data_IF_288144159912
#
_entry.id   IF_288144159912
#
_cell.length_a   1.000
_cell.length_b   1.000
_cell.length_c   1.000
_cell.angle_alpha   90.00
_cell.angle_beta   90.00
_cell.angle_gamma   90.00
#
_symmetry.space_group_name_H-M   'P 1'
#
loop_
_entity.id
_entity.type
_entity.pdbx_description
1 polymer ?
#
# COMPACT_ATOMS: atom_id res chain seq x y z
N UNK A 1 4.63 -4.98 -8.77
CA UNK A 1 3.23 -5.10 -9.13
C UNK A 1 2.97 -4.25 -10.52
N UNK A 2 2.35 -4.47 -11.54
CA UNK A 2 2.04 -3.48 -12.98
C UNK A 2 1.24 -2.01 -12.11
N UNK A 3 1.42 -0.93 -12.91
CA UNK A 3 0.99 0.40 -12.28
C UNK A 3 -0.16 0.55 -12.10
N UNK A 4 -1.46 -0.22 -13.40
CA UNK A 4 -2.65 0.13 -12.57
C UNK A 4 -3.25 -1.31 -11.78
N UNK A 5 -2.87 -1.70 -11.07
CA UNK A 5 -2.92 -2.51 -10.47
C UNK A 5 -2.83 -1.70 -8.97
N UNK A 6 -1.70 -1.31 -8.77
CA UNK A 6 -1.20 -0.03 -7.83
C UNK A 6 -1.99 0.56 -7.90
N UNK A 7 -2.74 1.34 -8.63
CA UNK A 7 -4.33 2.44 -9.16
C UNK A 7 -5.65 1.30 -8.64
N UNK A 8 -6.15 0.36 -8.74
CA UNK A 8 -6.79 -0.48 -8.34
C UNK A 8 -7.34 -0.82 -6.83
N UNK A 9 -5.70 -1.36 -7.00
CA UNK A 9 -5.95 -1.39 -4.49
C UNK A 9 -5.72 -0.18 -4.14
N UNK A 10 -5.02 1.15 -4.39
CA UNK A 10 -5.38 2.51 -3.98
C UNK A 10 -6.82 2.58 -3.78
N UNK A 11 -7.22 2.65 -4.84
CA UNK A 11 -8.86 2.76 -5.20
C UNK A 11 -9.59 2.09 -3.63
N UNK A 12 -9.42 0.94 -3.90
CA UNK A 12 -9.90 -0.67 -3.43
C UNK A 12 -9.75 0.33 -1.93
N UNK A 13 -8.33 0.28 -1.33
CA UNK A 13 -8.37 0.99 0.04
C UNK A 13 -8.86 2.11 0.79
N UNK A 14 -9.34 2.93 -0.25
CA UNK A 14 -9.69 4.37 -0.24
C UNK A 14 -10.94 4.40 0.19
N UNK A 15 -11.66 3.85 -0.94
CA UNK A 15 -12.69 3.07 -0.41
C UNK A 15 -13.54 2.14 0.53
N UNK A 16 -12.84 1.50 1.03
CA UNK A 16 -12.97 0.77 1.96
C UNK A 16 -12.80 1.07 3.54
N UNK A 17 -12.21 2.12 3.59
CA UNK A 17 -11.92 3.20 4.72
C UNK A 17 -12.54 4.39 4.70
N UNK A 18 -13.78 4.65 3.75
CA UNK A 18 -14.90 5.64 3.37
C UNK A 18 -13.61 7.00 3.62
N UNK A 19 -12.43 6.82 3.04
CA UNK A 19 -11.45 8.25 3.31
C UNK A 19 -11.61 9.24 2.15
N UNK A 20 -12.25 8.69 1.47
CA UNK A 20 -12.56 9.96 -0.11
C UNK A 20 -12.61 11.04 0.44
N UNK A 21 -13.36 11.36 1.23
CA UNK A 21 -13.54 12.97 1.82
C UNK A 21 -12.10 13.41 2.53
N UNK A 22 -11.67 12.52 2.57
CA UNK A 22 -10.43 13.34 4.13
C UNK A 22 -9.36 13.55 2.58
N UNK A 23 -9.10 13.02 1.15
CA UNK A 23 -8.31 13.26 0.52
C UNK A 23 -8.64 14.18 -0.71
N UNK A 24 -9.06 15.49 -0.94
CA UNK A 24 -9.42 16.34 -1.61
C UNK A 24 -8.76 16.24 -2.65
N UNK A 25 -7.19 15.71 -2.87
CA UNK A 25 -6.43 15.12 -4.24
C UNK A 25 -6.35 13.86 -3.85
N UNK A 26 -7.38 13.20 -4.73
CA UNK A 26 -7.41 11.89 -4.97
C UNK A 26 -6.64 11.54 -5.84
N UNK A 27 -6.78 12.49 -7.30
CA UNK A 27 -5.78 12.28 -8.55
C UNK A 27 -4.12 11.88 -7.97
N UNK A 28 -4.06 13.15 -6.91
CA UNK A 28 -2.40 13.02 -6.89
C UNK A 28 -1.78 11.52 -5.50
N UNK A 29 -3.12 11.05 -4.76
CA UNK A 29 -2.76 10.18 -4.44
C UNK A 29 -2.67 8.70 -5.13
N UNK A 30 -3.26 8.58 -6.64
CA UNK A 30 -2.90 7.49 -7.50
C UNK A 30 -2.01 8.23 -8.43
N UNK A 31 -1.62 8.95 -8.51
CA UNK A 31 -0.08 9.92 -9.32
C UNK A 31 1.13 8.62 -8.25
N UNK A 32 0.72 9.32 -6.82
CA UNK A 32 1.71 8.40 -6.04
C UNK A 32 1.66 7.06 -5.67
N UNK A 33 0.88 6.38 -6.44
CA UNK A 33 1.09 4.85 -6.28
C UNK A 33 1.93 4.30 -7.48
N UNK A 34 1.88 5.22 -8.57
CA UNK A 34 2.61 4.78 -9.25
C UNK A 34 3.65 5.36 -9.51
N UNK A 35 4.35 6.49 -9.04
CA UNK A 35 5.30 7.11 -8.82
C UNK A 35 6.51 6.57 -8.61
N UNK A 36 6.96 5.31 -8.07
CA UNK A 36 8.09 4.90 -8.06
C UNK A 36 8.57 4.17 -9.02
N UNK A 37 7.82 3.38 -9.87
CA UNK A 37 7.65 2.79 -10.76
C UNK A 37 8.17 4.07 -12.45
N UNK A 38 7.72 4.80 -11.80
CA UNK A 38 8.06 6.04 -12.95
C UNK A 38 9.18 7.09 -13.23
N UNK A 39 9.93 6.58 -11.90
CA UNK A 39 11.71 7.75 -11.85
C UNK A 39 13.03 6.49 -11.95
N UNK A 40 13.42 7.24 -12.45
CA UNK A 40 15.00 6.15 -12.76
C UNK A 40 15.53 5.17 -11.67
N UNK A 41 15.11 5.67 -10.17
CA UNK A 41 15.65 4.39 -9.44
C UNK A 41 14.81 3.30 -9.38
N UNK A 42 13.50 3.17 -10.13
CA UNK A 42 13.31 1.95 -10.54
C UNK A 42 14.02 0.92 -10.89
N UNK A 43 15.36 1.85 -11.77
CA UNK A 43 16.38 0.61 -12.62
C UNK A 43 17.43 0.41 -11.48
N UNK A 44 17.46 1.13 -10.40
CA UNK A 44 18.38 1.12 -9.46
C UNK A 44 18.10 0.10 -8.03
N UNK A 45 16.70 0.00 -7.73
CA UNK A 45 16.66 -0.56 -6.53
C UNK A 45 15.40 -1.07 -7.05
N UNK A 46 15.03 -2.58 -6.58
CA UNK A 46 14.14 -3.89 -6.44
C UNK A 46 12.96 -2.83 -5.22
N UNK A 47 12.10 -3.06 -5.37
CA UNK A 47 10.67 -2.75 -4.74
C UNK A 47 10.35 -3.79 -3.54
N UNK A 48 11.85 -4.30 -3.22
CA UNK A 48 11.17 -5.13 -1.82
C UNK A 48 11.76 -4.40 -0.88
N UNK A 49 10.92 -5.35 0.22
CA UNK A 49 10.89 -4.81 1.60
C UNK A 49 12.65 -4.55 1.85
N UNK A 50 13.44 -5.47 1.69
CA UNK A 50 15.07 -5.09 2.37
C UNK A 50 16.00 -4.20 1.54
N UNK A 51 15.49 -3.68 0.30
CA UNK A 51 16.07 -2.46 -0.21
C UNK A 51 15.34 -1.08 -0.59
N UNK A 52 13.98 -1.02 -0.19
CA UNK A 52 13.17 -0.02 0.29
C UNK A 52 12.42 0.17 1.62
N UNK A 53 12.68 -0.39 2.39
CA UNK A 53 11.98 -0.10 3.50
C UNK A 53 11.93 1.52 4.71
N UNK A 54 13.21 1.44 4.25
CA UNK A 54 13.64 3.03 5.00
C UNK A 54 13.06 4.45 3.83
N UNK A 55 12.99 4.02 2.60
CA UNK A 55 12.29 5.10 1.90
C UNK A 55 10.72 4.85 2.05
N UNK A 56 10.42 3.97 2.21
CA UNK A 56 8.83 3.64 2.64
C UNK A 56 8.90 4.57 4.18
N UNK A 57 9.85 4.19 5.17
CA UNK A 57 9.44 4.93 6.01
C UNK A 57 9.34 6.25 6.53
N UNK A 58 10.58 6.76 5.19
CA UNK A 58 10.45 8.43 5.47
C UNK A 58 9.37 8.89 4.57
N UNK A 59 8.80 8.21 4.05
CA UNK A 59 7.49 8.79 2.96
C UNK A 59 6.48 8.97 3.94
N UNK A 60 5.98 7.93 5.14
CA UNK A 60 5.81 7.81 6.65
C UNK A 60 5.63 9.01 7.21
N UNK A 61 7.22 8.88 7.64
CA UNK A 61 7.42 10.09 8.90
C UNK A 61 7.05 11.52 7.73
N UNK A 62 7.22 11.64 6.59
CA UNK A 62 7.17 12.93 5.63
C UNK A 62 5.50 13.75 5.75
N UNK A 63 4.61 12.07 5.36
CA UNK A 63 3.28 12.14 5.58
C UNK A 63 2.55 12.52 7.41
N UNK A 64 3.33 12.16 8.06
CA UNK A 64 2.32 12.62 9.71
C UNK A 64 3.54 13.40 10.17
N UNK A 65 4.18 14.49 9.73
CA UNK A 65 4.90 15.89 9.78
C UNK A 65 4.01 16.97 9.30
N UNK A 66 3.78 16.43 7.78
CA UNK A 66 2.75 17.67 7.07
C UNK A 66 1.35 17.84 7.32
N UNK A 67 0.29 16.81 8.09
CA UNK A 67 -0.58 16.58 8.59
C UNK A 67 -0.54 17.80 9.71
N UNK A 68 0.33 17.66 10.50
CA UNK A 68 0.72 18.50 11.86
C UNK A 68 0.53 20.14 11.57
N UNK A 69 1.04 20.62 10.18
CA UNK A 69 1.18 22.17 9.72
C UNK A 69 0.45 22.56 9.38
N UNK A 70 -0.93 21.67 9.19
CA UNK A 70 -1.98 22.41 8.26
C UNK A 70 -3.46 21.46 8.47
N UNK A 71 -4.60 22.64 9.08
CA UNK A 71 -5.61 22.40 9.89
C UNK A 71 -6.60 21.82 8.97
N UNK A 72 -6.52 21.68 7.81
CA UNK A 72 -7.79 21.66 6.97
C UNK A 72 -7.02 20.86 5.41
N UNK A 73 -7.41 19.17 6.36
CA UNK A 73 -7.23 18.03 4.69
C UNK A 73 -5.47 17.69 4.78
N UNK A 74 -5.45 16.97 3.90
CA UNK A 74 -4.20 16.05 3.37
C UNK A 74 -4.06 17.15 1.92
N UNK A 75 -3.49 17.68 2.17
CA UNK A 75 -1.95 18.21 0.60
C UNK A 75 -2.14 17.94 -0.25
N UNK A 76 -1.69 18.09 -1.35
CA UNK A 76 -1.25 17.23 -2.52
C UNK A 76 -0.30 16.40 -2.82
N UNK A 77 0.93 17.53 -1.56
CA UNK A 77 2.05 16.69 -0.99
C UNK A 77 1.67 15.30 0.19
N UNK A 78 0.91 15.37 0.66
CA UNK A 78 0.70 14.36 1.59
C UNK A 78 -0.47 12.85 0.98
N UNK A 79 -1.16 13.31 0.29
CA UNK A 79 -1.90 12.38 -0.95
C UNK A 79 -0.47 11.80 -1.62
N UNK A 80 0.16 12.54 -2.49
CA UNK A 80 1.16 11.90 -3.33
C UNK A 80 1.93 10.93 -1.73
N UNK A 81 2.63 11.14 -0.79
CA UNK A 81 3.27 10.54 -0.30
C UNK A 81 2.67 8.91 0.38
N UNK A 82 1.21 9.09 1.06
CA UNK A 82 0.75 8.44 1.18
C UNK A 82 0.43 7.39 -0.43
N UNK A 83 0.31 7.91 -1.47
CA UNK A 83 0.28 6.81 -2.70
C UNK A 83 1.52 6.29 -2.56
N UNK A 84 2.90 6.45 -2.47
CA UNK A 84 4.12 6.20 -2.51
C UNK A 84 4.12 5.18 -1.74
N UNK A 85 3.74 5.28 -0.36
CA UNK A 85 3.50 4.49 0.92
C UNK A 85 2.83 3.19 0.49
N UNK A 86 1.64 3.30 0.16
CA UNK A 86 0.71 1.97 -0.46
C UNK A 86 1.33 1.32 -1.56
N UNK A 87 1.74 1.71 -2.75
CA UNK A 87 2.77 1.54 -3.54
C UNK A 87 4.17 0.30 -2.95
N UNK A 88 4.90 0.55 -2.23
CA UNK A 88 5.89 0.04 -1.27
C UNK A 88 5.21 -0.85 -0.48
N UNK A 89 4.33 -0.50 0.22
CA UNK A 89 3.35 -1.56 0.95
C UNK A 89 2.83 -2.77 0.10
N UNK A 90 2.49 -2.59 -0.95
CA UNK A 90 1.71 -3.65 -1.94
C UNK A 90 2.73 -4.27 -2.64
N UNK A 91 3.96 -3.59 -3.00
CA UNK A 91 5.21 -4.43 -3.41
C UNK A 91 5.86 -5.46 -2.75
N UNK A 92 5.95 -4.81 -1.20
CA UNK A 92 6.41 -6.25 -0.33
C UNK A 92 5.43 -7.48 -0.10
N UNK A 93 4.41 -7.43 -0.56
CA UNK A 93 3.00 -8.50 -0.36
C UNK A 93 3.16 -9.01 -2.07
N UNK A 94 3.58 -9.22 -2.98
CA UNK A 94 3.88 -9.13 -4.14
C UNK A 94 4.91 -9.96 -4.81
N UNK A 95 4.55 -11.60 -4.86
CA UNK A 95 5.44 -12.78 -4.98
C UNK A 95 6.99 -12.69 -5.41
N UNK A 96 6.59 -12.14 -6.79
CA UNK A 96 8.08 -11.49 -7.39
C UNK A 96 8.88 -10.70 -6.57
N UNK A 97 8.27 -9.61 -5.94
CA UNK A 97 9.13 -8.82 -5.12
C UNK A 97 9.99 -9.02 -3.92
N UNK A 98 10.15 -10.35 -3.57
CA UNK A 98 10.44 -11.09 -2.64
C UNK A 98 11.63 -12.25 -2.90
N UNK A 99 12.86 -12.22 -2.15
CA UNK A 99 13.74 -12.51 -2.72
C UNK A 99 14.14 -14.15 -3.10
N UNK A 100 13.44 -14.86 -2.75
CA UNK A 100 13.13 -16.25 -2.40
C UNK A 100 11.91 -16.89 -3.38
N UNK A 101 12.02 -15.96 -4.48
CA UNK A 101 10.53 -15.70 -6.33
C UNK A 101 12.28 -16.39 -6.98
N UNK A 102 12.13 -17.55 -7.54
CA UNK A 102 12.67 -18.05 -8.12
C UNK A 102 12.87 -18.10 -9.77
N UNK A 103 11.58 -17.21 -9.98
CA UNK A 103 11.36 -16.84 -11.62
C UNK A 103 12.64 -16.36 -12.55
N UNK A 104 12.10 -16.18 -13.71
CA UNK A 104 13.13 -14.99 -14.51
C UNK A 104 11.86 -13.99 -14.51
N UNK A 105 12.76 -12.96 -14.97
CA UNK A 105 12.00 -11.69 -15.49
C UNK A 105 10.94 -12.01 -16.60
N UNK A 106 10.45 -12.75 -17.56
CA UNK A 106 9.73 -13.26 -17.91
C UNK A 106 8.38 -13.56 -16.90
N UNK A 107 8.89 -14.74 -16.47
CA UNK A 107 7.99 -15.30 -15.63
C UNK A 107 7.27 -14.31 -14.34
N UNK A 108 7.54 -13.22 -13.96
CA UNK A 108 7.87 -11.91 -13.13
C UNK A 108 6.69 -11.15 -13.80
N UNK A 109 7.11 -10.75 -15.30
CA UNK A 109 6.22 -10.20 -16.14
C UNK A 109 4.73 -10.90 -16.32
N UNK A 110 4.96 -12.33 -16.79
CA UNK A 110 3.38 -12.89 -16.50
C UNK A 110 3.12 -12.72 -14.71
N UNK A 111 3.34 -13.13 -14.35
CA UNK A 111 2.96 -13.06 -13.16
C UNK A 111 1.85 -11.70 -12.71
N UNK A 112 3.07 -10.39 -12.89
CA UNK A 112 2.82 -9.39 -12.71
C UNK A 112 1.24 -8.99 -13.93
N UNK A 113 0.95 -9.61 -14.96
CA UNK A 113 0.13 -9.30 -15.41
C UNK A 113 -1.36 -10.32 -15.19
N UNK A 114 -0.81 -11.39 -14.77
CA UNK A 114 -2.22 -12.24 -14.30
C UNK A 114 -2.84 -11.76 -12.52
N UNK A 115 -1.97 -10.62 -12.04
CA UNK A 115 -1.86 -10.16 -10.73
C UNK A 115 -3.06 -8.62 -11.19
N UNK A 116 -2.46 -8.06 -12.01
CA UNK A 116 -3.35 -7.48 -12.61
C UNK A 116 -4.72 -7.02 -12.97
N UNK A 117 -5.28 -8.03 -13.68
CA UNK A 117 -6.33 -8.93 -13.65
C UNK A 117 -6.98 -8.88 -12.45
N UNK A 118 -6.64 -9.91 -11.64
CA UNK A 118 -7.06 -10.57 -10.62
C UNK A 118 -7.18 -9.38 -9.19
N UNK A 119 -6.46 -8.79 -9.08
CA UNK A 119 -6.64 -7.35 -8.02
C UNK A 119 -7.96 -6.41 -8.71
N UNK A 120 -8.09 -6.15 -10.13
CA UNK A 120 -9.03 -5.40 -10.90
C UNK A 120 -10.23 -6.23 -10.41
N UNK A 121 -10.58 -7.75 -10.22
CA UNK A 121 -11.68 -8.20 -10.19
C UNK A 121 -12.01 -8.24 -8.96
N UNK A 122 -10.50 -8.42 -7.94
CA UNK A 122 -11.25 -8.46 -6.21
C UNK A 122 -11.39 -7.19 -5.78
N UNK A 123 -10.80 -5.63 -6.51
CA UNK A 123 -11.30 -5.06 -5.55
C UNK A 123 -13.29 -4.55 -6.04
N UNK A 124 -13.34 -5.07 -7.41
CA UNK A 124 -14.55 -4.46 -7.54
C UNK A 124 -15.30 -5.62 -7.21
N UNK A 125 -15.38 -7.16 -7.16
CA UNK A 125 -16.18 -7.94 -6.49
C UNK A 125 -16.94 -7.62 -4.60
N UNK A 126 -15.65 -6.99 -4.46
CA UNK A 126 -15.38 -6.74 -2.71
C UNK A 126 -16.54 -5.12 -2.84
N UNK A 127 -15.93 -4.48 -4.10
CA UNK A 127 -17.30 -3.10 -3.80
C UNK A 127 -18.79 -3.44 -4.62
N UNK A 128 -19.05 -4.68 -5.29
CA UNK A 128 -20.22 -4.84 -5.51
C UNK A 128 -20.94 -5.85 -4.37
N UNK A 129 -20.30 -6.56 -3.60
CA UNK A 129 -20.49 -7.37 -2.90
C UNK A 129 -21.35 -6.53 -1.38
N UNK A 130 -20.87 -5.27 -1.35
CA UNK A 130 -21.15 -4.01 -0.34
C UNK A 130 -19.77 -4.23 0.69
N UNK A 131 -19.19 -5.51 0.66
CA UNK A 131 -18.06 -5.97 1.59
C UNK A 131 -17.10 -5.20 1.73
N UNK A 132 -17.06 -4.14 1.21
CA UNK A 132 -15.87 -3.03 1.04
C UNK A 132 -15.79 -1.88 1.99
N UNK A 133 -16.79 -1.83 3.24
CA UNK A 133 -16.40 -1.19 3.98
C UNK A 133 -16.00 -2.06 5.10
N UNK A 134 -14.85 -1.55 5.25
CA UNK A 134 -14.23 -2.57 6.26
C UNK A 134 -14.10 -1.93 7.75
N UNK A 135 -15.26 -2.78 8.74
CA UNK A 135 -15.04 -2.54 10.20
C UNK A 135 -13.80 -2.20 10.42
N UNK A 136 -13.75 -1.23 10.83
CA UNK A 136 -12.47 -0.74 11.87
C UNK A 136 -12.31 -1.26 12.89
N UNK A 137 -12.96 -1.79 13.83
CA UNK A 137 -12.47 -2.46 14.57
C UNK A 137 -11.92 -3.79 14.39
N UNK A 138 -11.95 -3.92 13.08
CA UNK A 138 -11.16 -5.23 12.86
C UNK A 138 -9.73 -5.11 12.37
N UNK A 139 -9.17 -3.56 12.36
CA UNK A 139 -7.85 -3.11 12.07
C UNK A 139 -7.10 -3.05 12.88
N UNK A 140 -5.87 -3.10 13.26
CA UNK A 140 -4.90 -3.24 14.06
C UNK A 140 -4.92 -1.78 15.21
N UNK A 141 -4.85 -1.98 16.37
CA UNK A 141 -4.87 -0.48 17.30
C UNK A 141 -3.22 -0.25 17.33
N UNK A 142 -2.56 0.94 16.90
CA UNK A 142 -1.49 1.46 16.69
C UNK A 142 -1.14 2.47 16.90
N UNK A 143 -0.29 2.93 18.39
CA UNK A 143 0.21 3.97 18.79
C UNK A 143 0.82 4.82 18.08
N UNK A 144 2.15 4.34 18.03
CA UNK A 144 3.09 4.74 17.03
C UNK A 144 3.49 4.60 15.63
N UNK A 145 4.38 5.18 14.90
CA UNK A 145 5.67 4.94 14.03
C UNK A 145 5.93 3.30 14.10
N UNK A 146 6.50 3.68 15.44
CA UNK A 146 7.16 2.04 15.33
C UNK A 146 6.39 0.82 15.32
N UNK A 147 5.73 0.64 16.06
CA UNK A 147 4.52 -0.62 16.04
C UNK A 147 4.00 -0.77 14.80
N UNK A 148 3.65 0.72 14.03
CA UNK A 148 3.27 0.78 12.46
C UNK A 148 4.55 -0.16 11.83
N UNK A 149 5.71 0.34 11.83
CA UNK A 149 6.71 -0.56 10.97
C UNK A 149 6.62 -1.95 11.46
N UNK A 150 7.10 -2.56 12.45
CA UNK A 150 7.07 -3.44 13.55
C UNK A 150 5.90 -4.60 12.74
N UNK A 151 4.70 -3.93 12.81
CA UNK A 151 3.25 -4.88 12.27
C UNK A 151 3.80 -5.01 11.15
N UNK A 152 4.18 -4.24 10.21
CA UNK A 152 4.72 -4.61 8.27
C UNK A 152 5.39 -5.46 8.66
N UNK A 153 6.37 -5.30 9.16
CA UNK A 153 7.69 -6.70 8.85
C UNK A 153 7.08 -8.09 9.44
N UNK A 154 5.94 -7.93 10.45
CA UNK A 154 5.43 -9.45 11.31
C UNK A 154 4.80 -9.91 10.31
N UNK A 155 3.58 -8.95 9.58
CA UNK A 155 2.81 -9.30 8.48
C UNK A 155 3.69 -10.04 6.86
N UNK A 156 5.22 -9.05 7.02
CA UNK A 156 5.45 -9.69 5.95
C UNK A 156 6.65 -11.55 6.09
N UNK A 157 7.07 -11.33 7.23
CA UNK A 157 7.33 -12.61 7.70
C UNK A 157 5.92 -13.78 7.53
N UNK A 158 4.65 -13.86 7.82
CA UNK A 158 3.84 -14.24 8.06
C UNK A 158 3.67 -14.60 5.81
N UNK A 159 3.23 -13.31 5.62
CA UNK A 159 3.23 -13.85 4.23
C UNK A 159 4.18 -14.41 3.56
N UNK A 160 5.53 -14.77 3.95
CA UNK A 160 6.88 -14.94 2.94
C UNK A 160 6.77 -16.86 3.55
N UNK A 161 6.28 -17.17 4.25
CA UNK A 161 5.79 -18.44 4.47
C UNK A 161 5.13 -18.40 3.69
N UNK A 162 4.00 -18.37 3.39
CA UNK A 162 2.58 -18.85 2.44
C UNK A 162 2.56 -19.77 0.96
N UNK A 163 4.02 -19.33 0.73
CA UNK A 163 4.06 -19.21 -0.69
C UNK A 163 3.28 -18.40 -1.78
N UNK A 164 4.05 -17.80 -2.33
CA UNK A 164 2.85 -16.56 -2.88
C UNK A 164 2.37 -17.21 -3.52
N UNK A 165 0.65 -16.54 -4.02
CA UNK A 165 -0.24 -17.21 -5.29
C UNK A 165 -0.73 -15.81 -5.30
N UNK A 166 -1.46 -15.09 -6.66
CA UNK A 166 -2.03 -13.88 -6.91
C UNK A 166 -3.13 -13.97 -6.04
N UNK A 167 -3.94 -14.73 -5.63
CA UNK A 167 -4.82 -14.38 -4.55
C UNK A 167 -4.46 -14.25 -3.23
N UNK A 168 -3.79 -14.78 -2.52
CA UNK A 168 -2.85 -14.60 -1.76
C UNK A 168 -2.54 -12.54 -1.66
N UNK A 169 -1.40 -12.62 -2.68
CA UNK A 169 -0.94 -11.12 -2.93
C UNK A 169 -2.06 -9.97 -2.64
N UNK A 170 -3.22 -10.04 -3.52
CA UNK A 170 -4.31 -9.85 -3.49
C UNK A 170 -5.08 -9.33 -1.95
N UNK A 171 -4.97 -10.44 -1.44
CA UNK A 171 -5.35 -9.95 -0.29
C UNK A 171 -4.77 -9.70 1.11
N UNK A 172 -3.45 -10.14 1.02
CA UNK A 172 -2.27 -9.70 1.60
C UNK A 172 -1.96 -7.66 1.46
N UNK A 173 -2.10 -7.51 0.05
CA UNK A 173 -1.80 -6.33 -0.24
C UNK A 173 -2.85 -5.21 0.13
N UNK A 174 -4.19 -6.08 0.19
CA UNK A 174 -5.43 -5.14 0.55
C UNK A 174 -5.70 -5.03 2.03
N UNK A 175 -5.18 -5.98 2.59
CA UNK A 175 -5.90 -6.02 4.23
C UNK A 175 -4.03 -4.92 4.92
N UNK A 176 -3.07 -5.54 4.37
CA UNK A 176 -2.14 -4.21 4.99
C UNK A 176 -1.82 -3.11 4.64
N UNK A 177 -2.19 -2.31 3.04
CA UNK A 177 -2.83 -1.21 2.81
C UNK A 177 -3.57 -0.75 3.35
N UNK A 178 -4.62 -1.17 3.88
CA UNK A 178 -5.69 -0.89 4.98
C UNK A 178 -5.31 -0.33 5.94
N UNK A 179 -4.51 -1.07 6.58
CA UNK A 179 -4.09 -0.99 8.34
C UNK A 179 -3.32 -0.21 8.03
N UNK A 180 -2.04 0.13 7.18
CA UNK A 180 -1.39 1.15 7.17
C UNK A 180 -2.23 2.76 7.08
N UNK A 181 -2.79 2.73 6.13
CA UNK A 181 -3.27 4.09 5.75
C UNK A 181 -4.32 4.30 6.46
N UNK A 182 -4.79 3.27 7.55
CA UNK A 182 -6.01 3.70 8.72
C UNK A 182 -4.92 4.14 9.62
N UNK A 183 -3.96 3.56 10.06
CA UNK A 183 -3.06 3.80 11.61
C UNK A 183 -2.11 5.22 10.98
N UNK A 184 -1.77 6.01 10.29
CA UNK A 184 -1.43 6.68 9.15
C UNK A 184 -2.02 7.78 9.65
N UNK A 185 -3.24 7.95 9.08
CA UNK A 185 -4.73 8.92 9.62
C UNK A 185 -5.03 8.73 11.03
N UNK A 186 -4.86 7.80 11.82
CA UNK A 186 -5.19 7.75 13.23
C UNK A 186 -4.09 8.17 13.77
N UNK A 187 -2.82 8.02 13.78
CA UNK A 187 -1.21 9.14 14.19
C UNK A 187 -1.36 10.40 13.45
N UNK A 188 -1.89 10.54 12.78
CA UNK A 188 -1.73 11.96 11.95
C UNK A 188 -2.93 13.12 12.84
N UNK A 189 -4.75 12.56 13.51
CA UNK A 189 -5.04 12.99 13.61
C UNK A 189 -4.80 13.02 15.95
N UNK A 190 -4.33 12.37 15.92
CA UNK A 190 -4.14 12.06 17.84
C UNK A 190 -2.86 11.58 17.70
N UNK A 191 -2.13 12.99 17.82
CA UNK A 191 -0.18 12.30 17.94
C UNK A 191 -0.11 12.09 19.41
N UNK A 192 0.16 11.00 19.28
CA UNK A 192 1.21 10.88 21.04
C UNK A 192 1.92 11.77 21.29
#
# INVERSE_FOLDING_TARGET
MRKKSHISLTKGVVHGLSAEQRFGHRLSLYVGSILPDCTPSFLTRRHCIEDTFDVCEKKMLGFLKHYKTKKKGFSILSSIRMGVVLHYIADYFTYPHNAHYPGTLKDHCSYEEDLKHRMRSFVRNRYESGEMQYDERMLPTIHSLQELLDYVKEKHEYYVHDRGNVNLDCAYSYIVCLAVMYSLLQLAVNPA
#
